data_IF_362123632583
#
_entry.id   IF_362123632583
#
_cell.length_a   1.000
_cell.length_b   1.000
_cell.length_c   1.000
_cell.angle_alpha   90.00
_cell.angle_beta   90.00
_cell.angle_gamma   90.00
#
_symmetry.space_group_name_H-M   'P 1'
#
loop_
_entity.id
_entity.type
_entity.pdbx_description
1 polymer ?
#
# COMPACT_ATOMS: atom_id res chain seq x y z
N UNK A 1 -27.05 52.65 -27.63
CA UNK A 1 -28.30 51.68 -27.09
C UNK A 1 -27.91 50.43 -27.71
N UNK A 2 -27.59 49.25 -26.88
CA UNK A 2 -27.55 47.98 -27.10
C UNK A 2 -28.84 47.21 -27.95
N UNK A 3 -28.95 46.52 -29.09
CA UNK A 3 -30.22 45.45 -29.39
C UNK A 3 -30.38 44.69 -28.22
N UNK A 4 -31.89 44.17 -28.24
CA UNK A 4 -31.79 43.63 -27.38
C UNK A 4 -31.28 41.95 -27.70
N UNK A 5 -31.24 41.61 -28.79
CA UNK A 5 -30.34 40.43 -29.16
C UNK A 5 -28.80 39.97 -28.32
N UNK A 6 -27.77 41.85 -28.98
CA UNK A 6 -26.77 41.96 -28.55
C UNK A 6 -26.81 41.29 -27.35
N UNK A 7 -27.81 41.89 -25.81
CA UNK A 7 -27.54 41.83 -24.25
C UNK A 7 -27.95 40.21 -23.82
N UNK A 8 -28.82 39.58 -24.96
CA UNK A 8 -29.49 37.95 -24.43
C UNK A 8 -28.23 37.07 -25.01
N UNK A 9 -27.41 37.50 -25.84
CA UNK A 9 -25.72 36.62 -26.62
C UNK A 9 -25.03 36.90 -25.53
N UNK A 10 -24.71 38.37 -24.72
CA UNK A 10 -24.23 38.65 -23.96
C UNK A 10 -24.46 37.79 -22.78
N UNK A 11 -25.52 37.68 -22.19
CA UNK A 11 -25.98 36.57 -21.06
C UNK A 11 -25.96 35.51 -21.13
N UNK A 12 -26.46 34.85 -22.25
CA UNK A 12 -25.98 33.18 -22.95
C UNK A 12 -24.51 32.88 -22.71
N UNK A 13 -23.47 33.68 -22.44
CA UNK A 13 -22.04 33.73 -23.16
C UNK A 13 -21.27 33.69 -21.30
N UNK A 14 -21.76 34.07 -20.73
CA UNK A 14 -21.65 34.43 -19.56
C UNK A 14 -22.33 33.39 -18.72
N UNK A 15 -23.14 32.79 -19.05
CA UNK A 15 -23.84 31.67 -18.54
C UNK A 15 -23.12 30.11 -18.82
N UNK A 16 -22.37 30.24 -19.96
CA UNK A 16 -21.53 29.43 -20.51
C UNK A 16 -20.07 29.02 -19.57
N UNK A 17 -19.70 30.75 -19.60
CA UNK A 17 -18.45 30.92 -18.89
C UNK A 17 -18.63 30.25 -17.48
N UNK A 18 -19.83 30.72 -16.64
CA UNK A 18 -19.68 29.78 -15.42
C UNK A 18 -19.74 28.47 -15.20
N UNK A 19 -20.94 27.78 -16.32
CA UNK A 19 -21.38 26.88 -16.05
C UNK A 19 -19.59 25.71 -16.60
N UNK A 20 -18.94 26.45 -17.71
CA UNK A 20 -17.47 25.65 -17.90
C UNK A 20 -16.68 25.92 -16.36
N UNK A 21 -16.84 27.01 -15.58
CA UNK A 21 -16.23 27.03 -14.92
C UNK A 21 -15.96 25.73 -13.72
N UNK A 22 -17.35 25.88 -12.87
CA UNK A 22 -17.90 24.86 -12.54
C UNK A 22 -18.00 22.92 -13.21
N UNK A 23 -18.24 22.84 -13.93
CA UNK A 23 -17.56 21.41 -14.75
C UNK A 23 -16.07 21.52 -14.59
N UNK A 24 -14.75 22.60 -14.50
CA UNK A 24 -13.94 22.56 -15.03
C UNK A 24 -13.19 22.03 -13.39
N UNK A 25 -13.99 22.90 -12.72
CA UNK A 25 -13.38 22.52 -11.15
C UNK A 25 -13.97 21.23 -10.39
N UNK A 26 -15.64 20.69 -10.79
CA UNK A 26 -15.66 19.40 -10.62
C UNK A 26 -15.00 18.51 -11.05
N UNK A 27 -14.56 18.39 -12.14
CA UNK A 27 -13.27 17.48 -12.86
C UNK A 27 -12.27 17.17 -11.82
N UNK A 28 -11.63 18.62 -11.83
CA UNK A 28 -10.37 18.49 -10.58
C UNK A 28 -10.72 17.91 -9.68
N UNK A 29 -11.79 17.98 -9.25
CA UNK A 29 -11.66 17.14 -7.79
C UNK A 29 -11.97 15.87 -7.74
N UNK A 30 -12.86 15.63 -9.19
CA UNK A 30 -12.95 13.92 -9.46
C UNK A 30 -11.65 13.38 -9.43
N UNK A 31 -10.81 13.99 -10.27
CA UNK A 31 -9.31 13.35 -10.32
C UNK A 31 -8.94 13.40 -9.13
N UNK A 32 -8.93 14.70 -8.62
CA UNK A 32 -7.86 14.32 -7.19
C UNK A 32 -8.31 13.02 -6.37
N UNK A 33 -9.87 13.04 -6.23
CA UNK A 33 -10.49 12.24 -5.83
C UNK A 33 -10.10 10.22 -6.33
N UNK A 34 -9.85 10.50 -7.83
CA UNK A 34 -9.55 9.63 -8.27
C UNK A 34 -8.22 9.11 -7.78
N UNK A 35 -7.52 10.13 -8.13
CA UNK A 35 -5.93 9.78 -7.17
C UNK A 35 -5.73 9.47 -5.83
N UNK A 36 -6.58 10.10 -5.10
CA UNK A 36 -6.35 9.55 -3.80
C UNK A 36 -6.88 8.41 -3.28
N UNK A 37 -7.78 7.58 -4.03
CA UNK A 37 -8.62 6.08 -4.11
C UNK A 37 -7.17 5.07 -4.98
N UNK A 38 -6.19 5.78 -5.23
CA UNK A 38 -5.57 4.74 -5.80
C UNK A 38 -4.05 4.37 -4.86
N UNK A 39 -4.11 5.52 -4.09
CA UNK A 39 -2.62 5.00 -3.30
C UNK A 39 -2.69 4.30 -2.04
N UNK A 40 -2.97 2.36 -3.08
CA UNK A 40 -2.61 1.56 -1.80
C UNK A 40 -1.76 1.22 -1.42
N UNK A 41 -0.77 1.20 -0.30
CA UNK A 41 0.24 0.17 0.01
C UNK A 41 0.60 -0.93 -0.24
N UNK A 42 1.08 -1.49 -0.86
CA UNK A 42 0.78 -3.30 -0.92
C UNK A 42 2.17 -3.67 0.13
N UNK A 43 1.18 -3.93 1.35
CA UNK A 43 2.30 -4.87 2.64
C UNK A 43 2.02 -6.07 1.76
N UNK A 44 3.04 -6.73 1.14
CA UNK A 44 2.79 -8.33 0.62
C UNK A 44 3.83 -9.01 2.11
N UNK A 45 2.68 -9.30 2.87
CA UNK A 45 2.50 -10.14 4.15
C UNK A 45 1.99 -11.25 3.60
N UNK A 46 2.90 -12.57 3.79
CA UNK A 46 2.05 -13.79 3.74
C UNK A 46 1.92 -14.99 4.79
N UNK A 47 0.79 -15.46 5.44
CA UNK A 47 1.03 -16.77 6.54
C UNK A 47 1.15 -17.79 5.82
N UNK A 48 1.99 -18.67 6.57
CA UNK A 48 2.52 -19.82 5.67
C UNK A 48 1.40 -20.97 6.80
N UNK A 49 0.87 -21.75 6.37
CA UNK A 49 0.26 -22.95 6.77
C UNK A 49 0.77 -24.05 6.91
N UNK A 50 1.20 -24.32 6.06
CA UNK A 50 1.71 -25.31 5.35
C UNK A 50 3.52 -25.33 4.91
N UNK A 51 4.16 -26.38 4.93
CA UNK A 51 5.68 -25.91 4.36
C UNK A 51 5.95 -27.75 4.53
N UNK A 52 6.88 -27.30 3.00
CA UNK A 52 6.88 -28.77 2.03
C UNK A 52 8.49 -29.76 2.94
N UNK A 53 7.67 -30.91 3.34
CA UNK A 53 8.73 -32.05 4.64
C UNK A 53 8.40 -31.57 5.86
N UNK A 54 7.30 -30.37 6.17
CA UNK A 54 6.66 -31.09 7.64
C UNK A 54 5.47 -32.58 7.54
N UNK A 55 5.71 -33.24 8.56
CA UNK A 55 4.91 -34.68 8.89
C UNK A 55 3.71 -34.38 8.53
N UNK A 56 3.01 -33.29 9.20
CA UNK A 56 1.61 -32.95 9.02
C UNK A 56 0.97 -31.62 7.81
N UNK A 57 -0.66 -31.93 7.86
CA UNK A 57 -0.98 -31.20 6.60
C UNK A 57 -0.65 -29.61 7.41
N UNK A 58 -0.83 -29.23 8.38
CA UNK A 58 -0.62 -27.88 9.08
C UNK A 58 -0.06 -27.64 9.95
N UNK A 59 1.10 -26.89 9.86
CA UNK A 59 1.84 -26.40 11.34
C UNK A 59 1.05 -25.88 12.49
N UNK A 60 1.61 -26.08 13.41
CA UNK A 60 1.04 -26.10 14.58
C UNK A 60 1.47 -24.72 15.34
N UNK A 61 2.38 -23.98 14.66
CA UNK A 61 2.35 -22.72 15.28
C UNK A 61 2.41 -21.70 13.93
N UNK A 62 2.31 -20.57 13.86
CA UNK A 62 1.97 -18.92 13.09
C UNK A 62 3.45 -18.91 12.76
N UNK A 63 3.72 -19.41 11.07
CA UNK A 63 4.63 -18.63 10.62
C UNK A 63 4.28 -17.77 9.57
N UNK A 64 4.96 -16.77 9.51
CA UNK A 64 4.77 -15.43 8.64
C UNK A 64 6.00 -14.79 8.11
N UNK A 65 5.93 -15.05 6.69
CA UNK A 65 6.96 -14.11 5.73
C UNK A 65 6.24 -12.94 4.63
N UNK A 66 7.66 -12.54 4.66
CA UNK A 66 7.23 -11.49 3.66
C UNK A 66 8.60 -10.60 3.43
N UNK A 67 8.49 -9.69 2.93
CA UNK A 67 9.21 -8.49 2.30
C UNK A 67 9.95 -7.22 3.21
N UNK A 68 10.70 -6.49 3.70
CA UNK A 68 10.39 -5.09 3.90
C UNK A 68 10.80 -4.22 3.30
N UNK A 69 10.30 -3.52 2.53
CA UNK A 69 10.85 -2.19 1.98
C UNK A 69 11.71 -1.24 2.80
N UNK A 70 12.92 -1.04 2.12
CA UNK A 70 13.95 0.19 2.36
C UNK A 70 14.32 1.18 1.43
N UNK A 71 14.00 2.48 1.93
CA UNK A 71 13.80 3.60 1.22
C UNK A 71 13.01 4.44 1.17
N UNK A 72 12.83 5.44 0.14
CA UNK A 72 11.82 6.60 0.13
C UNK A 72 10.74 6.13 -0.65
N UNK A 73 9.67 5.25 -0.28
CA UNK A 73 8.62 4.77 -0.74
C UNK A 73 9.04 3.35 -1.50
N UNK A 74 9.59 2.26 -0.48
CA UNK A 74 9.95 0.79 -0.80
C UNK A 74 10.75 0.61 -2.00
N UNK A 75 11.00 1.49 -2.25
CA UNK A 75 12.01 0.80 -3.65
C UNK A 75 12.69 -0.26 -3.90
N UNK A 76 13.52 -0.67 -2.46
CA UNK A 76 14.04 -2.01 -2.69
C UNK A 76 13.97 -2.69 -1.33
N UNK A 77 13.12 -3.94 -1.52
CA UNK A 77 12.59 -4.73 -1.01
C UNK A 77 13.82 -6.00 -0.41
N UNK A 78 14.50 -5.35 0.47
CA UNK A 78 15.98 -6.15 0.59
C UNK A 78 15.85 -7.14 1.52
N UNK A 79 14.91 -6.91 2.98
CA UNK A 79 14.82 -7.76 3.63
C UNK A 79 13.64 -8.61 3.89
N UNK A 80 13.78 -10.08 3.59
CA UNK A 80 13.08 -11.23 3.10
C UNK A 80 13.05 -12.06 5.11
N UNK A 81 12.02 -11.35 5.45
CA UNK A 81 11.91 -12.16 7.09
C UNK A 81 10.96 -12.98 7.27
N UNK A 82 11.45 -14.15 8.29
CA UNK A 82 10.24 -15.23 8.82
C UNK A 82 9.97 -14.55 9.99
N UNK A 83 9.07 -14.71 10.74
CA UNK A 83 8.17 -14.44 11.65
C UNK A 83 7.65 -15.63 12.35
N UNK A 84 8.02 -15.79 13.80
CA UNK A 84 7.29 -17.11 14.53
C UNK A 84 6.15 -16.51 15.24
N UNK A 85 5.54 -17.00 15.75
CA UNK A 85 4.54 -15.85 16.89
C UNK A 85 4.94 -17.24 18.11
N UNK A 86 5.39 -16.37 19.39
CA UNK A 86 5.18 -17.36 20.68
C UNK A 86 4.64 -18.30 20.53
N UNK A 87 4.88 -19.51 21.14
CA UNK A 87 3.95 -20.28 21.33
C UNK A 87 3.46 -20.00 23.21
N UNK A 88 4.29 -19.29 23.97
CA UNK A 88 3.76 -18.87 25.39
C UNK A 88 3.00 -17.68 25.68
N UNK A 89 3.40 -16.72 25.06
CA UNK A 89 2.69 -15.20 24.99
C UNK A 89 3.14 -14.24 24.31
N UNK A 90 2.80 -14.40 23.20
CA UNK A 90 2.98 -13.67 22.14
C UNK A 90 2.70 -12.18 22.39
N UNK A 91 2.14 -11.35 22.60
CA UNK A 91 1.94 -10.26 23.48
C UNK A 91 3.01 -9.55 24.03
N UNK A 92 3.82 -10.49 24.86
CA UNK A 92 4.94 -9.96 25.93
C UNK A 92 6.10 -10.40 25.67
N UNK A 93 6.30 -11.76 25.43
CA UNK A 93 7.36 -12.18 24.80
C UNK A 93 8.26 -11.13 23.94
N UNK A 94 9.84 -11.37 24.14
CA UNK A 94 10.69 -10.57 23.59
C UNK A 94 11.02 -11.14 21.66
N UNK A 95 11.08 -9.99 20.59
CA UNK A 95 11.27 -10.59 19.51
C UNK A 95 12.25 -9.54 18.78
N UNK A 96 13.10 -10.49 18.34
CA UNK A 96 13.83 -9.94 16.98
C UNK A 96 15.32 -10.98 16.83
N UNK A 97 16.05 -11.81 16.21
CA UNK A 97 17.49 -12.55 15.49
C UNK A 97 17.51 -12.09 14.73
N UNK A 98 18.88 -11.28 14.56
CA UNK A 98 20.06 -10.84 13.20
C UNK A 98 20.79 -12.02 13.22
N UNK A 99 21.22 -12.58 12.48
CA UNK A 99 22.62 -13.41 12.13
C UNK A 99 23.47 -11.99 11.69
N UNK A 100 24.45 -12.41 11.82
CA UNK A 100 25.46 -11.43 11.81
C UNK A 100 26.33 -11.90 10.54
N UNK A 101 27.70 -10.99 9.69
CA UNK A 101 28.29 -11.58 8.98
C UNK A 101 27.68 -10.82 7.62
N UNK A 102 28.44 -10.57 6.80
CA UNK A 102 28.41 -9.84 5.37
C UNK A 102 27.72 -10.88 4.22
N UNK A 103 26.42 -10.49 4.22
CA UNK A 103 25.68 -11.36 2.73
C UNK A 103 25.31 -12.64 3.57
N UNK A 104 25.57 -12.77 5.13
CA UNK A 104 24.92 -14.15 5.16
C UNK A 104 23.30 -14.15 5.27
N UNK A 105 22.28 -14.88 5.21
CA UNK A 105 20.86 -15.26 5.62
C UNK A 105 20.59 -15.43 6.82
N UNK A 106 19.26 -14.68 7.41
CA UNK A 106 18.85 -14.73 8.64
C UNK A 106 18.68 -16.41 8.86
N UNK A 107 17.82 -16.82 7.60
CA UNK A 107 17.37 -18.29 7.62
C UNK A 107 19.04 -19.25 8.31
N UNK A 108 20.04 -19.20 8.78
CA UNK A 108 21.28 -20.20 8.41
C UNK A 108 21.24 -20.14 9.98
N UNK A 109 20.17 -18.95 10.91
CA UNK A 109 20.53 -19.36 12.10
C UNK A 109 19.24 -20.23 12.69
N UNK A 110 18.36 -20.65 11.73
CA UNK A 110 17.65 -21.13 11.58
C UNK A 110 17.08 -22.73 11.05
N UNK A 111 17.60 -22.62 10.24
CA UNK A 111 17.69 -24.07 9.60
C UNK A 111 18.91 -24.95 10.03
N UNK A 112 19.66 -24.30 10.36
CA UNK A 112 21.22 -25.00 10.78
C UNK A 112 21.64 -25.18 12.06
#
# INVERSE_FOLDING_TARGET
MATPLQRDNAMMSLMNSVVMKYARWSWSWFLLFVLFINTQSAASHSIIKTLPGYHDDTLPFTLETGYIGVGEGDEKQIFYYYFFESERDPENDPLLWLTGGPGCSGLCGLAF
#
